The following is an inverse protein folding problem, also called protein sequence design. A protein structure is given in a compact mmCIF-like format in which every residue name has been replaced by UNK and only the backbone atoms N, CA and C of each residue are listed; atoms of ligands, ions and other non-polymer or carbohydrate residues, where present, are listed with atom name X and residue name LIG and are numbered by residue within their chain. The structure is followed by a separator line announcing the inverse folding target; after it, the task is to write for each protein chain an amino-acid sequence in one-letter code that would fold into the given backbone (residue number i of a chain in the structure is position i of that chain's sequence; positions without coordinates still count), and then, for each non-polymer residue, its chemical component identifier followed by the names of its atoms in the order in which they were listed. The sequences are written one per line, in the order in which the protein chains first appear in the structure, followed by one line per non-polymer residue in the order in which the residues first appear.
data_IF_499587302412
#
_entry.id   IF_499587302412
#
_cell.length_a   1.000
_cell.length_b   1.000
_cell.length_c   1.000
_cell.angle_alpha   90.00
_cell.angle_beta   90.00
_cell.angle_gamma   90.00
#
_symmetry.space_group_name_H-M   'P 1'
#
loop_
_entity.id
_entity.type
_entity.pdbx_description
1 polymer ?
#
# COMPACT_ATOMS: atom_id res chain seq x y z
N UNK A 1 11.20 10.96 18.26
CA UNK A 1 11.98 9.77 16.47
C UNK A 1 10.99 10.51 15.64
N UNK A 2 10.76 10.83 14.32
CA UNK A 2 10.51 10.83 13.01
C UNK A 2 10.66 9.76 12.56
N UNK A 3 8.96 9.64 11.44
CA UNK A 3 9.45 8.51 10.53
C UNK A 3 9.78 8.97 9.22
N UNK A 4 10.44 8.89 8.53
CA UNK A 4 11.01 9.12 7.16
C UNK A 4 10.21 8.19 6.20
N UNK A 5 10.03 8.82 5.27
CA UNK A 5 9.69 8.17 3.71
C UNK A 5 10.27 8.59 2.54
N UNK A 6 10.77 7.60 1.98
CA UNK A 6 11.65 7.32 0.79
C UNK A 6 11.22 6.45 -0.12
N UNK A 7 11.66 7.08 -1.61
CA UNK A 7 11.50 6.11 -2.75
C UNK A 7 12.69 5.03 -2.29
N UNK A 8 12.02 3.79 -2.93
CA UNK A 8 12.86 2.58 -2.62
C UNK A 8 13.85 2.77 -3.97
N UNK A 9 15.13 2.07 -3.82
CA UNK A 9 15.64 1.78 -5.57
C UNK A 9 16.05 0.44 -5.53
N UNK A 10 16.58 0.02 -6.81
CA UNK A 10 16.58 -1.32 -6.73
C UNK A 10 17.65 -2.04 -5.65
N UNK A 11 18.35 -1.19 -5.42
CA UNK A 11 18.93 -1.86 -4.49
C UNK A 11 18.18 -2.18 -2.81
N UNK A 12 17.40 -1.46 -2.69
CA UNK A 12 16.64 -1.73 -1.87
C UNK A 12 15.56 -2.81 -1.69
N UNK A 13 15.36 -3.63 -3.07
CA UNK A 13 14.58 -5.17 -3.16
C UNK A 13 14.58 -5.97 -2.41
N UNK A 14 15.64 -6.01 -1.97
CA UNK A 14 15.65 -6.84 -0.86
C UNK A 14 14.81 -6.45 0.82
N UNK A 15 15.13 -5.84 0.76
CA UNK A 15 14.72 -4.79 1.95
C UNK A 15 13.71 -4.49 1.84
N UNK A 16 12.80 -4.34 0.78
CA UNK A 16 10.81 -4.26 0.34
C UNK A 16 10.14 -5.80 -0.04
N UNK A 17 11.37 -6.85 -0.47
CA UNK A 17 11.05 -8.63 -0.30
C UNK A 17 11.09 -8.75 1.10
N UNK A 18 11.89 -8.28 1.98
CA UNK A 18 11.58 -9.15 3.77
C UNK A 18 10.41 -8.38 4.53
N UNK A 19 10.27 -7.05 4.23
CA UNK A 19 9.38 -6.37 5.11
C UNK A 19 7.93 -7.29 4.63
N UNK A 20 7.69 -7.38 2.92
CA UNK A 20 6.50 -7.92 2.53
C UNK A 20 6.43 -9.35 3.12
N UNK A 21 7.76 -10.26 3.19
CA UNK A 21 7.79 -11.58 3.17
C UNK A 21 7.04 -11.56 4.44
N UNK A 22 8.03 -11.06 5.93
CA UNK A 22 7.27 -11.12 7.32
C UNK A 22 5.94 -10.91 7.18
N UNK A 23 5.33 -9.35 6.38
CA UNK A 23 3.95 -9.46 6.96
C UNK A 23 2.76 -10.86 6.11
N UNK A 24 3.43 -11.68 5.12
CA UNK A 24 2.84 -12.59 4.55
C UNK A 24 2.75 -14.03 5.61
N UNK A 25 4.11 -14.54 5.59
CA UNK A 25 4.32 -15.43 6.80
C UNK A 25 3.45 -15.41 8.33
N UNK A 26 3.67 -14.21 8.99
CA UNK A 26 2.61 -13.63 9.97
C UNK A 26 1.22 -14.12 9.67
N UNK A 27 0.66 -13.52 8.79
CA UNK A 27 -0.55 -13.72 8.31
C UNK A 27 -1.01 -15.29 7.93
N UNK A 28 0.11 -16.41 7.02
CA UNK A 28 0.14 -17.51 7.13
C UNK A 28 -0.15 -18.58 7.99
N UNK A 29 0.55 -18.08 9.16
CA UNK A 29 0.46 -18.20 10.75
C UNK A 29 -0.67 -18.33 11.25
N UNK A 30 -1.73 -17.07 11.10
CA UNK A 30 -2.65 -16.90 11.80
C UNK A 30 -4.09 -17.52 11.20
N UNK A 31 -3.65 -18.38 9.81
CA UNK A 31 -4.92 -18.70 8.95
C UNK A 31 -5.74 -17.85 7.73
N UNK A 32 -4.98 -16.67 7.52
CA UNK A 32 -5.21 -15.53 6.85
C UNK A 32 -3.99 -15.42 5.79
N UNK A 33 -3.81 -16.66 5.15
CA UNK A 33 -3.08 -16.43 3.70
C UNK A 33 -3.61 -15.20 2.66
N UNK A 34 -2.67 -14.36 2.28
CA UNK A 34 -2.72 -13.03 1.86
C UNK A 34 -1.51 -13.21 0.37
N UNK A 35 -0.41 -13.62 0.72
CA UNK A 35 0.22 -13.34 -0.43
C UNK A 35 1.53 -14.76 -0.43
N UNK A 36 0.96 -15.29 -1.71
CA UNK A 36 2.40 -16.46 -1.81
C UNK A 36 3.62 -15.80 -1.75
N UNK A 37 4.49 -17.00 -1.04
CA UNK A 37 6.24 -16.37 -0.60
C UNK A 37 7.08 -15.91 -2.10
N UNK A 38 6.43 -16.38 -3.43
CA UNK A 38 6.85 -15.76 -4.82
C UNK A 38 6.00 -14.99 -5.10
N UNK A 39 5.24 -14.65 -4.77
CA UNK A 39 4.55 -13.10 -5.05
C UNK A 39 5.13 -11.97 -4.66
N UNK A 40 6.01 -12.06 -3.58
CA UNK A 40 7.03 -11.12 -2.65
C UNK A 40 8.40 -11.36 -2.78
N UNK A 41 8.61 -12.41 -3.46
CA UNK A 41 9.88 -12.71 -3.48
C UNK A 41 10.64 -11.29 -4.62
N UNK A 42 12.17 -11.05 -3.89
CA UNK A 42 12.91 -10.03 -4.78
C UNK A 42 13.23 -10.31 -6.05
N UNK A 43 12.91 -11.47 -6.93
CA UNK A 43 12.85 -11.60 -8.29
C UNK A 43 11.36 -10.84 -8.88
N UNK A 44 10.24 -11.23 -8.12
CA UNK A 44 8.83 -10.81 -8.24
C UNK A 44 8.42 -9.60 -8.75
N UNK A 45 9.29 -9.30 -7.73
CA UNK A 45 8.96 -7.23 -6.92
C UNK A 45 10.47 -6.50 -7.53
N UNK A 46 10.96 -7.17 -8.11
CA UNK A 46 12.27 -6.26 -8.26
C UNK A 46 12.21 -5.42 -9.62
N UNK A 47 11.36 -5.79 -10.89
CA UNK A 47 10.99 -4.61 -11.64
C UNK A 47 9.69 -3.21 -11.25
N UNK A 48 9.00 -3.59 -10.66
CA UNK A 48 8.27 -2.63 -9.73
C UNK A 48 9.24 -1.99 -8.71
N UNK A 49 9.81 -2.34 -7.90
CA UNK A 49 11.06 -1.43 -6.99
C UNK A 49 11.98 -0.83 -8.43
N UNK A 50 13.17 -1.37 -9.16
CA UNK A 50 13.42 -0.71 -10.40
C UNK A 50 12.68 0.78 -11.02
N UNK A 51 11.20 0.23 -10.90
CA UNK A 51 10.56 1.47 -11.58
C UNK A 51 9.78 2.60 -10.83
N UNK A 52 10.45 2.32 -9.36
CA UNK A 52 10.38 3.24 -8.47
C UNK A 52 9.09 2.79 -8.01
N UNK A 53 8.61 2.01 -8.18
CA UNK A 53 6.50 1.74 -7.54
C UNK A 53 7.11 1.72 -6.04
N UNK A 54 7.91 1.44 -5.48
CA UNK A 54 8.14 0.96 -3.83
C UNK A 54 8.19 2.50 -3.29
N UNK A 55 8.07 2.65 -2.14
CA UNK A 55 8.59 3.82 -1.15
C UNK A 55 8.51 2.85 0.02
N UNK A 56 9.60 3.08 1.04
CA UNK A 56 9.81 2.60 2.36
C UNK A 56 9.79 3.67 3.35
N UNK A 57 9.24 3.26 4.61
CA UNK A 57 9.20 3.97 5.92
C UNK A 57 10.02 3.17 6.67
N UNK A 58 10.95 4.69 6.98
CA UNK A 58 12.24 4.47 7.93
C UNK A 58 11.51 4.95 9.40
N UNK A 59 12.48 4.07 10.42
CA UNK A 59 12.14 5.02 12.05
C UNK A 59 13.36 4.43 12.21
N UNK A 60 14.11 5.70 12.96
CA UNK A 60 15.65 5.52 13.61
C UNK A 60 16.72 4.87 12.40
N UNK A 61 16.54 5.46 11.49
CA UNK A 61 17.49 4.80 10.23
C UNK A 61 16.96 2.84 9.85
N UNK A 62 15.86 2.56 10.68
CA UNK A 62 15.69 1.46 10.42
C UNK A 62 14.53 1.14 9.37
N UNK A 63 14.63 0.58 8.20
CA UNK A 63 12.98 0.01 7.13
C UNK A 63 12.31 -0.95 8.11
N UNK A 64 10.97 -0.03 8.14
CA UNK A 64 9.82 -0.53 9.08
C UNK A 64 8.69 -0.66 8.21
N UNK A 65 8.36 -0.48 7.20
CA UNK A 65 7.47 -0.57 6.37
C UNK A 65 7.42 -0.17 4.91
N UNK A 66 6.66 -0.57 4.20
CA UNK A 66 6.48 -0.34 2.54
C UNK A 66 5.20 -0.35 2.22
N UNK A 67 5.20 0.29 1.41
CA UNK A 67 4.13 0.84 0.15
C UNK A 67 4.27 0.83 -0.85
N UNK A 68 3.74 0.14 -1.98
CA UNK A 68 3.63 0.23 -3.55
C UNK A 68 2.64 1.48 -3.98
N UNK A 69 3.26 2.53 -4.80
CA UNK A 69 2.45 3.66 -5.61
C UNK A 69 2.13 3.65 -7.07
N UNK A 70 1.57 3.91 -7.73
CA UNK A 70 0.92 3.85 -8.78
C UNK A 70 0.52 4.99 -9.49
N UNK A 71 0.37 5.39 -10.46
CA UNK A 71 -0.78 6.46 -11.10
C UNK A 71 -1.42 5.44 -11.79
N UNK A 72 -1.55 4.73 -12.39
CA UNK A 72 -2.06 3.60 -13.07
C UNK A 72 -2.79 1.95 -12.24
N UNK A 73 -3.70 1.59 -12.42
CA UNK A 73 -4.34 0.77 -11.97
C UNK A 73 -5.60 -0.08 -12.74
N UNK A 74 -5.22 -0.68 -13.92
CA UNK A 74 -6.12 -0.99 -14.71
C UNK A 74 -6.58 -2.38 -14.31
N UNK A 75 -6.27 -2.61 -13.76
CA UNK A 75 -6.13 -4.40 -13.35
C UNK A 75 -7.27 -4.85 -11.73
N UNK A 76 -7.40 -3.18 -10.98
CA UNK A 76 -8.03 -3.27 -10.05
C UNK A 76 -9.38 -2.74 -10.23
N UNK A 77 -8.72 -1.42 -10.83
CA UNK A 77 -9.96 -0.01 -11.46
C UNK A 77 -9.67 0.02 -12.77
N UNK A 78 -10.42 -0.64 -13.44
CA UNK A 78 -10.28 -0.90 -14.81
C UNK A 78 -11.84 0.26 -15.36
N UNK A 79 -12.67 0.38 -14.36
CA UNK A 79 -14.03 1.25 -14.36
C UNK A 79 -14.02 2.85 -13.60
N UNK A 80 -12.69 3.24 -13.16
CA UNK A 80 -12.61 4.65 -12.74
C UNK A 80 -11.08 5.49 -13.65
N UNK A 81 -11.28 6.53 -13.34
CA UNK A 81 -10.86 7.52 -13.73
C UNK A 81 -9.03 7.15 -13.42
N UNK A 82 -8.00 7.09 -14.38
CA UNK A 82 -6.65 7.06 -13.84
C UNK A 82 -6.10 8.38 -13.89
N UNK A 83 -7.09 9.10 -14.78
CA UNK A 83 -6.07 10.86 -14.44
C UNK A 83 -6.30 11.11 -13.28
N UNK A 84 -7.46 10.97 -12.24
CA UNK A 84 -7.92 11.45 -11.05
C UNK A 84 -7.34 10.93 -10.01
N UNK A 85 -6.69 9.99 -10.33
CA UNK A 85 -6.77 8.64 -9.33
C UNK A 85 -4.95 8.25 -8.83
N UNK A 86 -4.79 8.00 -7.92
CA UNK A 86 -3.60 7.50 -7.70
C UNK A 86 -3.80 6.15 -6.70
N UNK A 87 -2.96 5.19 -6.94
CA UNK A 87 -3.53 3.63 -6.06
C UNK A 87 -2.08 3.57 -5.18
N UNK A 88 -2.26 2.66 -4.41
CA UNK A 88 -1.94 1.99 -3.46
C UNK A 88 -2.12 0.42 -3.04
N UNK A 89 -1.03 -0.14 -3.27
CA UNK A 89 -0.86 -1.52 -2.97
C UNK A 89 0.09 -2.09 -2.02
N UNK A 90 0.78 -3.07 -1.60
CA UNK A 90 1.67 -3.68 -0.72
C UNK A 90 1.86 -2.92 0.54
N UNK A 91 0.70 -2.63 1.13
CA UNK A 91 1.02 -1.85 2.54
C UNK A 91 1.56 -3.12 3.39
N UNK A 92 2.28 -2.72 3.75
CA UNK A 92 3.38 -4.11 4.83
C UNK A 92 4.16 -3.09 6.07
N UNK A 93 3.72 -3.98 7.04
CA UNK A 93 4.69 -2.79 8.11
C UNK A 93 5.52 -4.32 9.18
N UNK A 94 6.47 -4.26 9.12
CA UNK A 94 7.35 -4.59 10.27
C UNK A 94 7.06 -5.14 11.76
N UNK A 95 6.44 -6.37 12.28
CA UNK A 95 5.76 -6.91 13.42
C UNK A 95 6.03 -5.86 14.81
N UNK A 96 7.32 -5.30 14.90
CA UNK A 96 7.66 -4.97 15.65
C UNK A 96 7.36 -3.18 15.90
N UNK A 97 7.01 -3.11 14.91
CA UNK A 97 6.85 -1.52 14.57
C UNK A 97 5.27 -1.50 14.27
N UNK A 98 4.36 -2.49 14.28
CA UNK A 98 2.98 -2.52 14.64
C UNK A 98 1.96 -1.55 15.94
N UNK A 99 0.67 -1.35 15.16
CA UNK A 99 0.13 -0.48 15.90
C UNK A 99 0.04 1.26 15.47
N UNK A 100 -0.20 0.75 13.98
CA UNK A 100 -1.25 2.23 13.45
C UNK A 100 -0.07 3.11 13.00
N UNK A 101 1.36 3.56 13.72
CA UNK A 101 1.44 4.75 13.48
C UNK A 101 2.11 4.95 12.00
N UNK A 102 3.15 4.03 11.86
CA UNK A 102 3.53 3.66 10.73
C UNK A 102 2.25 3.72 9.44
N UNK A 103 2.04 2.73 9.45
CA UNK A 103 0.89 2.78 8.14
C UNK A 103 0.08 4.07 8.25
N UNK A 104 0.29 4.67 8.39
CA UNK A 104 -0.32 6.15 9.16
C UNK A 104 0.05 6.61 8.66
N UNK A 105 1.72 6.74 8.81
CA UNK A 105 2.38 7.86 8.11
C UNK A 105 2.85 7.27 6.79
N UNK A 106 2.75 6.21 6.45
CA UNK A 106 2.63 5.74 4.95
C UNK A 106 1.61 6.49 3.90
N UNK A 107 0.58 6.34 4.45
CA UNK A 107 -0.83 6.88 3.57
C UNK A 107 -0.86 8.24 3.68
N UNK A 108 -0.53 8.70 5.09
CA UNK A 108 -0.42 10.41 5.22
C UNK A 108 0.41 10.95 3.78
N UNK A 109 1.09 10.32 4.08
CA UNK A 109 2.54 10.42 2.67
C UNK A 109 1.73 9.84 0.93
N UNK A 110 1.36 8.92 1.17
CA UNK A 110 0.40 8.73 -0.11
C UNK A 110 -0.29 9.72 -0.70
N UNK A 111 -1.14 10.54 0.54
CA UNK A 111 -2.09 11.32 0.10
C UNK A 111 -1.47 12.52 -0.75
N UNK A 112 -0.45 12.74 0.11
CA UNK A 112 -0.06 14.30 -0.04
C UNK A 112 1.02 13.67 -1.93
N UNK A 113 2.07 12.86 -1.76
CA UNK A 113 2.30 12.62 -2.84
C UNK A 113 1.71 12.22 -4.35
N UNK A 114 0.20 11.77 -3.80
CA UNK A 114 -0.94 11.89 -4.76
C UNK A 114 -1.47 13.12 -5.11
N UNK A 115 -1.32 14.23 -4.25
CA UNK A 115 -1.33 15.53 -4.44
C UNK A 115 -1.05 16.25 -5.34
N UNK A 116 0.70 16.02 -5.49
CA UNK A 116 1.82 16.26 -6.28
C UNK A 116 1.40 16.47 -7.39
N UNK A 117 1.12 15.16 -7.77
CA UNK A 117 0.69 14.53 -9.06
C UNK A 117 -0.77 15.11 -9.53
N UNK A 118 -1.71 15.84 -8.66
CA UNK A 118 -3.06 16.74 -9.28
C UNK A 118 -4.48 15.86 -8.78
N UNK A 119 -3.58 14.73 -8.33
CA UNK A 119 -4.55 13.56 -8.10
C UNK A 119 -6.12 13.62 -7.17
N UNK A 120 -7.24 13.92 -7.62
CA UNK A 120 -8.25 14.04 -6.61
C UNK A 120 -8.62 12.84 -5.65
N UNK A 121 -8.47 11.61 -5.91
CA UNK A 121 -8.56 10.33 -5.18
C UNK A 121 -7.07 9.50 -4.84
N UNK A 122 -7.25 9.07 -3.52
CA UNK A 122 -6.23 8.03 -3.61
C UNK A 122 -6.54 6.68 -2.97
N UNK A 123 -6.72 5.73 -3.87
CA UNK A 123 -7.64 4.39 -4.10
C UNK A 123 -6.78 3.39 -3.43
N UNK A 124 -7.25 2.15 -2.90
CA UNK A 124 -6.56 0.77 -2.34
C UNK A 124 -8.09 0.39 -2.69
N UNK A 125 -7.26 -1.23 -2.59
CA UNK A 125 -8.15 -2.54 -2.24
C UNK A 125 -7.65 -3.58 -1.75
N UNK A 126 -8.22 -4.18 -0.95
CA UNK A 126 -8.20 -5.51 0.13
C UNK A 126 -8.99 -6.36 -0.05
N UNK A 127 -8.64 -7.52 0.69
CA UNK A 127 -9.10 -8.77 0.68
C UNK A 127 -10.51 -8.60 1.02
N UNK A 128 -12.14 -8.28 1.22
CA UNK A 128 -13.25 -8.19 1.37
C UNK A 128 -13.43 -8.69 2.82
N UNK A 129 -12.89 -10.07 2.76
CA UNK A 129 -13.32 -10.86 4.45
C UNK A 129 -12.43 -10.18 5.56
N UNK A 130 -11.47 -9.15 5.25
CA UNK A 130 -10.65 -8.60 6.25
C UNK A 130 -11.22 -7.79 6.82
N UNK A 131 -12.18 -7.79 7.81
CA UNK A 131 -12.84 -6.24 8.76
C UNK A 131 -11.78 -5.62 9.36
N UNK A 132 -10.83 -5.83 10.03
CA UNK A 132 -10.57 -4.97 10.84
C UNK A 132 -9.48 -4.39 10.06
N UNK A 133 -8.91 -4.83 8.42
CA UNK A 133 -7.75 -4.02 7.92
C UNK A 133 -8.74 -3.21 7.61
N UNK A 134 -10.09 -3.28 6.80
CA UNK A 134 -11.18 -2.66 6.41
C UNK A 134 -11.37 -1.21 7.57
N UNK A 135 -11.54 -1.42 8.46
CA UNK A 135 -11.40 -0.57 9.71
C UNK A 135 -10.33 0.34 9.51
N UNK A 136 -9.12 -0.32 9.61
CA UNK A 136 -8.38 0.76 9.71
C UNK A 136 -8.03 2.04 8.39
N UNK A 137 -8.86 1.21 6.94
CA UNK A 137 -8.42 2.45 6.19
C UNK A 137 -9.84 3.25 6.30
N UNK A 138 -10.64 2.85 7.24
CA UNK A 138 -11.86 3.62 7.34
C UNK A 138 -11.63 4.83 8.23
N UNK A 139 -10.96 4.24 9.65
CA UNK A 139 -10.36 4.57 10.56
C UNK A 139 -9.43 6.36 9.81
N UNK A 140 -8.90 5.86 9.18
CA UNK A 140 -7.91 6.77 8.65
C UNK A 140 -8.79 8.16 7.60
N UNK A 141 -9.90 7.64 7.45
CA UNK A 141 -10.71 8.62 6.03
C UNK A 141 -11.01 7.79 5.21
N UNK A 142 -9.81 6.43 4.64
CA UNK A 142 -10.97 5.92 3.14
C UNK A 142 -12.63 5.86 3.27
N UNK A 143 -13.21 5.88 2.58
CA UNK A 143 -14.56 4.91 2.48
C UNK A 143 -14.76 4.33 1.23
N UNK A 144 -15.71 2.91 2.05
CA UNK A 144 -15.78 2.19 0.93
C UNK A 144 -16.45 2.51 -0.21
N UNK A 145 -16.06 2.09 -1.66
CA UNK A 145 -16.61 2.45 -3.12
C UNK A 145 -17.14 1.23 -3.48
N UNK A 146 -16.51 0.20 -3.28
CA UNK A 146 -17.60 -1.63 -4.07
C UNK A 146 -16.74 -2.62 -3.64
N UNK A 147 -17.46 -3.33 -3.66
CA UNK A 147 -16.57 -4.83 -3.46
C UNK A 147 -16.64 -5.26 -4.68
N UNK A 148 -15.64 -6.01 -5.32
CA UNK A 148 -15.35 -6.45 -6.72
C UNK A 148 -14.65 -8.23 -6.58
N UNK A 149 -15.25 -8.98 -8.22
CA UNK A 149 -14.04 -10.04 -8.16
C UNK A 149 -12.71 -9.45 -9.83
N UNK A 150 -11.83 -9.70 -8.54
CA UNK A 150 -10.17 -9.81 -9.63
C UNK A 150 -9.75 -10.79 -9.85
N UNK A 151 -10.03 -11.49 -10.90
CA UNK A 151 -9.42 -12.85 -10.94
C UNK A 151 -9.71 -13.51 -10.17
N UNK A 152 -8.77 -13.97 -8.95
CA UNK A 152 -8.99 -14.99 -7.94
C UNK A 152 -9.20 -14.28 -6.14
N UNK A 153 -9.49 -13.04 -7.00
CA UNK A 153 -9.61 -11.96 -5.14
C UNK A 153 -11.20 -11.73 -5.35
N UNK A 154 -11.70 -11.42 -4.48
CA UNK A 154 -12.40 -10.43 -3.70
C UNK A 154 -12.09 -9.91 -2.83
N UNK A 155 -12.06 -8.47 -3.70
CA UNK A 155 -11.81 -7.39 -2.98
C UNK A 155 -12.21 -6.66 -2.25
N UNK A 156 -12.34 -5.60 -1.56
CA UNK A 156 -13.03 -4.51 -1.15
C UNK A 156 -11.95 -3.34 -2.04
N UNK A 157 -12.67 -2.36 -2.71
CA UNK A 157 -12.17 -1.03 -2.97
C UNK A 157 -12.85 -0.04 -2.18
N UNK A 158 -11.71 1.20 -1.95
CA UNK A 158 -11.43 1.88 -1.00
C UNK A 158 -11.31 3.17 -1.53
N UNK A 159 -11.88 4.57 -1.44
CA UNK A 159 -11.29 5.50 -1.62
C UNK A 159 -11.17 6.74 -0.87
N UNK A 160 -10.27 7.44 -1.05
CA UNK A 160 -9.63 8.94 0.07
C UNK A 160 -9.67 9.98 -0.72
N UNK A 161 -10.86 10.86 -0.86
CA UNK A 161 -10.93 12.59 -1.54
C UNK A 161 -9.72 12.74 -0.49
N UNK A 162 -8.74 13.35 -1.54
CA UNK A 162 -7.71 14.52 -1.44
C UNK A 162 -8.53 15.79 -1.13
N UNK A 163 -8.35 16.78 -0.25
CA UNK A 163 -9.01 17.62 -0.07
C UNK A 163 -7.86 18.60 -1.05
N UNK A 164 -8.69 20.08 -1.81
CA UNK A 164 -7.84 20.96 -2.96
C UNK A 164 -6.59 21.69 -2.00
N UNK A 165 -5.85 21.87 -2.84
CA UNK A 165 -4.42 22.69 -2.37
C UNK A 165 -5.46 23.90 -2.12
N UNK A 166 -5.12 24.40 -0.69
CA UNK A 166 -5.61 26.34 -0.70
C UNK A 166 -4.45 26.95 -0.85
N UNK A 167 -4.36 27.51 -2.34
CA UNK A 167 -3.90 28.13 -2.97
C UNK A 167 -3.51 29.77 -2.32
#
# INVERSE_FOLDING_TARGET
MYISIRQATIQDTLIVSDVLLEAALWLQKRGMPLWRDSEVSPENISEDVANGLFFIAEWAGEPVGTIKFQLEDLLFWPDISQEESAFVHRLAIRRHCSGGKVSSALLTWAVEHAQTFGKRYLRLDCDASRPRLRAVYEDFGFRHHSDRQVGAYFVSRYEYKIPPQLT
#
